data_IF_488174523378
#
_entry.id   IF_488174523378
#
_cell.length_a   1.000
_cell.length_b   1.000
_cell.length_c   1.000
_cell.angle_alpha   90.00
_cell.angle_beta   90.00
_cell.angle_gamma   90.00
#
_symmetry.space_group_name_H-M   'P 1'
#
loop_
_entity.id
_entity.type
_entity.pdbx_description
1 polymer ?
#
# COMPACT_ATOMS: atom_id res chain seq x y z
N UNK A 1 22.66 11.83 -9.18
CA UNK A 1 21.51 11.30 -8.14
C UNK A 1 22.25 12.24 -6.83
N UNK A 2 21.42 12.62 -6.35
CA UNK A 2 21.39 12.78 -4.59
C UNK A 2 20.98 11.71 -4.04
N UNK A 3 21.99 11.00 -3.66
CA UNK A 3 22.35 9.82 -2.83
C UNK A 3 21.45 9.84 -1.65
N UNK A 4 19.96 9.20 -1.68
CA UNK A 4 19.32 9.20 -0.59
C UNK A 4 19.34 8.96 0.35
N UNK A 5 19.98 9.38 1.77
CA UNK A 5 19.99 8.67 2.90
C UNK A 5 18.59 8.41 3.70
N UNK A 6 18.62 6.94 3.32
CA UNK A 6 17.32 6.83 4.07
C UNK A 6 17.63 5.90 5.37
N UNK A 7 18.84 5.54 5.74
CA UNK A 7 19.60 4.35 6.55
C UNK A 7 18.77 5.29 7.92
N UNK A 8 19.38 6.27 8.06
CA UNK A 8 18.52 7.46 9.55
C UNK A 8 17.42 7.06 9.39
N UNK A 9 16.27 6.74 8.85
CA UNK A 9 14.85 6.11 9.30
C UNK A 9 14.39 4.72 9.29
N UNK A 10 15.64 4.12 9.61
CA UNK A 10 15.72 2.85 10.20
C UNK A 10 15.47 2.65 11.81
N UNK A 11 14.89 1.58 11.57
CA UNK A 11 14.09 1.61 12.93
C UNK A 11 13.62 0.05 13.14
N UNK A 12 14.16 -0.09 14.58
CA UNK A 12 13.26 -1.46 14.90
C UNK A 12 11.61 -1.24 15.80
N UNK A 13 10.99 -1.86 16.10
CA UNK A 13 10.09 -2.17 16.77
C UNK A 13 9.86 -1.23 18.05
N UNK A 14 11.14 -1.48 18.76
CA UNK A 14 11.30 -0.79 20.41
C UNK A 14 11.84 0.93 20.09
N UNK A 15 12.58 1.33 19.05
CA UNK A 15 12.66 2.30 18.94
C UNK A 15 11.74 3.37 18.02
N UNK A 16 10.93 2.36 17.29
CA UNK A 16 9.85 2.85 15.84
C UNK A 16 9.52 4.43 16.66
N UNK A 17 8.89 4.46 17.78
CA UNK A 17 7.90 5.81 18.05
C UNK A 17 9.04 7.00 18.48
N UNK A 18 9.68 6.49 18.78
CA UNK A 18 10.84 7.87 19.03
C UNK A 18 11.60 8.40 17.48
N UNK A 19 11.74 7.14 16.52
CA UNK A 19 12.30 7.28 14.89
C UNK A 19 11.21 8.28 14.59
N UNK A 20 9.91 8.27 14.24
CA UNK A 20 8.58 8.86 14.04
C UNK A 20 8.56 10.34 14.88
N UNK A 21 8.52 10.24 16.07
CA UNK A 21 8.57 11.32 16.93
C UNK A 21 9.95 12.53 16.06
N UNK A 22 11.13 12.14 15.70
CA UNK A 22 12.60 12.48 15.41
C UNK A 22 12.43 12.80 14.04
N UNK A 23 11.49 12.15 13.00
CA UNK A 23 11.97 12.50 11.81
C UNK A 23 10.65 12.34 11.16
N UNK A 24 9.85 12.21 11.65
CA UNK A 24 7.93 12.32 10.99
C UNK A 24 7.58 10.75 9.83
N UNK A 25 8.80 10.10 9.87
CA UNK A 25 8.99 8.63 9.12
C UNK A 25 9.89 7.71 10.04
N UNK A 26 9.33 5.86 9.89
CA UNK A 26 10.34 5.42 10.31
C UNK A 26 10.15 3.88 9.13
N UNK A 27 11.32 3.62 8.94
CA UNK A 27 11.25 2.40 8.24
C UNK A 27 11.54 1.28 9.21
N UNK A 28 10.73 0.16 9.04
CA UNK A 28 10.99 -1.23 9.79
C UNK A 28 11.58 -2.05 8.92
N UNK A 29 13.05 -2.51 8.50
CA UNK A 29 12.68 -3.48 7.42
C UNK A 29 12.25 -4.88 7.85
N UNK A 30 12.15 -5.57 7.05
CA UNK A 30 11.99 -7.36 6.80
C UNK A 30 11.12 -7.63 7.31
N UNK A 31 9.85 -6.54 7.83
CA UNK A 31 8.60 -7.23 8.56
C UNK A 31 7.65 -8.43 8.09
N UNK A 32 7.74 -8.24 6.40
CA UNK A 32 7.16 -9.66 5.61
C UNK A 32 8.44 -10.45 5.31
N UNK A 33 8.11 -11.64 5.00
CA UNK A 33 9.06 -12.56 4.57
C UNK A 33 9.16 -12.15 3.15
N UNK A 34 9.92 -12.97 2.42
CA UNK A 34 10.16 -13.35 1.17
C UNK A 34 8.60 -14.05 0.56
N UNK A 35 8.71 -14.79 0.92
CA UNK A 35 7.23 -15.73 0.63
C UNK A 35 5.51 -14.96 0.90
N UNK A 36 6.06 -14.66 1.98
CA UNK A 36 4.84 -13.34 2.35
C UNK A 36 4.66 -12.36 1.50
N UNK A 37 5.64 -11.87 1.30
CA UNK A 37 5.93 -10.86 -0.35
C UNK A 37 4.91 -11.35 -1.29
N UNK A 38 5.84 -12.54 -1.94
CA UNK A 38 5.72 -13.55 -3.09
C UNK A 38 3.51 -13.44 -3.41
N UNK A 39 3.23 -13.92 -1.91
CA UNK A 39 1.95 -14.34 -1.52
C UNK A 39 1.28 -13.20 -1.86
N UNK A 40 1.48 -12.22 -1.47
CA UNK A 40 0.66 -10.41 -1.65
C UNK A 40 0.86 -10.50 -2.88
N UNK A 41 2.31 -10.17 -3.32
CA UNK A 41 2.11 -9.84 -5.15
C UNK A 41 0.91 -11.28 -5.84
N UNK A 42 1.52 -12.09 -5.63
CA UNK A 42 0.11 -13.40 -6.55
C UNK A 42 -1.25 -12.98 -5.97
N UNK A 43 -1.22 -12.35 -4.91
CA UNK A 43 -3.36 -11.70 -4.69
C UNK A 43 -3.80 -10.67 -5.36
N UNK A 44 -2.69 -9.68 -5.33
CA UNK A 44 -2.98 -8.80 -6.17
C UNK A 44 -3.17 -9.05 -7.48
N UNK A 45 -2.72 -9.41 -8.03
CA UNK A 45 -2.25 -10.25 -9.40
C UNK A 45 -4.02 -11.28 -9.51
N UNK A 46 -4.72 -11.79 -8.68
CA UNK A 46 -5.62 -12.79 -8.41
C UNK A 46 -6.51 -11.93 -8.53
N UNK A 47 -6.51 -10.57 -7.91
CA UNK A 47 -7.57 -9.51 -7.96
C UNK A 47 -7.59 -8.89 -9.30
N UNK A 48 -6.50 -8.58 -9.54
CA UNK A 48 -6.77 -7.72 -11.17
C UNK A 48 -7.45 -8.14 -12.14
N UNK A 49 -6.67 -9.56 -12.35
CA UNK A 49 -7.06 -10.81 -13.22
C UNK A 49 -8.61 -10.85 -13.27
N UNK A 50 -9.22 -11.22 -11.82
CA UNK A 50 -10.39 -11.25 -11.26
C UNK A 50 -11.60 -10.33 -12.06
N UNK A 51 -11.05 -8.93 -11.50
CA UNK A 51 -11.96 -7.62 -11.80
C UNK A 51 -12.10 -7.09 -13.46
N UNK A 52 -11.29 -7.79 -13.55
CA UNK A 52 -10.66 -7.28 -15.55
C UNK A 52 -10.92 -8.50 -16.69
N UNK A 53 -11.50 -9.79 -15.95
CA UNK A 53 -12.20 -10.61 -16.67
C UNK A 53 -13.27 -9.96 -17.76
N UNK A 54 -13.99 -8.87 -17.59
CA UNK A 54 -15.43 -8.67 -18.61
C UNK A 54 -14.46 -7.38 -19.71
N UNK A 55 -13.52 -7.17 -19.09
CA UNK A 55 -12.77 -6.48 -19.84
C UNK A 55 -12.40 -7.05 -21.81
N UNK A 56 -12.37 -5.75 -22.60
CA UNK A 56 -12.17 -6.47 -23.73
C UNK A 56 -10.74 -7.10 -23.97
N UNK A 57 -9.55 -6.67 -23.21
CA UNK A 57 -8.25 -7.24 -22.90
C UNK A 57 -8.05 -6.88 -21.58
N UNK A 58 -8.53 -8.68 -21.00
CA UNK A 58 -8.31 -8.84 -19.65
C UNK A 58 -6.97 -8.91 -19.39
N UNK A 59 -6.56 -8.50 -17.74
CA UNK A 59 -5.21 -8.31 -17.41
C UNK A 59 -5.03 -10.05 -17.42
N UNK A 60 -3.02 -10.03 -17.96
CA UNK A 60 -3.15 -11.64 -17.70
C UNK A 60 -1.48 -11.30 -16.67
N UNK A 61 -1.22 -11.88 -15.56
CA UNK A 61 0.08 -11.28 -14.81
C UNK A 61 1.39 -12.50 -16.17
N UNK A 62 0.68 -13.10 -17.06
CA UNK A 62 2.22 -13.73 -17.84
C UNK A 62 2.34 -13.39 -18.92
N UNK A 63 1.34 -12.30 -19.10
CA UNK A 63 1.15 -11.39 -21.02
C UNK A 63 1.24 -10.09 -20.30
N UNK A 64 2.63 -9.82 -20.87
CA UNK A 64 3.24 -7.96 -20.62
C UNK A 64 1.93 -6.90 -21.49
N UNK A 65 1.83 -7.48 -22.24
CA UNK A 65 0.86 -6.96 -24.00
C UNK A 65 -0.22 -6.54 -23.05
N UNK A 66 -1.06 -7.21 -22.13
CA UNK A 66 -2.55 -7.24 -21.26
C UNK A 66 -1.98 -6.14 -20.36
N UNK A 67 -0.67 -5.46 -20.14
CA UNK A 67 -0.72 -4.89 -18.47
C UNK A 67 -0.88 -3.49 -19.13
N UNK A 68 -1.07 -3.14 -20.31
CA UNK A 68 -1.52 -1.72 -21.15
C UNK A 68 -3.03 -1.52 -20.52
N UNK A 69 -3.97 -2.19 -20.46
CA UNK A 69 -5.50 -2.31 -19.70
C UNK A 69 -5.27 -1.81 -18.33
N UNK A 70 -4.72 -1.99 -18.03
CA UNK A 70 -4.51 -1.43 -16.24
C UNK A 70 -4.57 -0.12 -16.28
N UNK A 71 -4.55 0.95 -17.18
CA UNK A 71 -5.12 2.09 -17.65
C UNK A 71 -6.74 2.45 -17.41
N UNK A 72 -7.23 1.44 -17.69
CA UNK A 72 -8.84 1.49 -17.39
C UNK A 72 -9.22 1.61 -16.19
N UNK A 73 -8.31 1.41 -15.00
CA UNK A 73 -8.86 1.60 -13.64
C UNK A 73 -7.74 3.16 -13.15
N UNK A 74 -7.14 3.72 -14.14
CA UNK A 74 -6.06 4.90 -13.98
C UNK A 74 -7.41 6.50 -13.86
N UNK A 75 -8.09 6.41 -14.83
CA UNK A 75 -8.71 7.65 -14.97
C UNK A 75 -9.44 8.34 -13.76
N UNK A 76 -9.89 7.52 -12.44
CA UNK A 76 -10.13 8.49 -11.48
C UNK A 76 -9.59 8.99 -10.16
N UNK A 77 -8.38 7.97 -10.50
CA UNK A 77 -7.41 8.18 -8.96
C UNK A 77 -5.99 7.82 -8.96
N UNK A 78 -5.09 8.27 -10.44
CA UNK A 78 -3.78 8.07 -10.40
C UNK A 78 -2.90 7.33 -9.80
N UNK A 79 -2.78 6.45 -8.77
CA UNK A 79 -2.33 6.01 -7.76
C UNK A 79 -2.98 5.27 -7.08
N UNK A 80 -3.87 5.61 -6.39
CA UNK A 80 -5.05 4.52 -5.55
C UNK A 80 -5.99 3.74 -6.41
N UNK A 81 -6.16 2.57 -6.28
CA UNK A 81 -7.40 1.82 -6.30
C UNK A 81 -8.14 2.14 -5.21
N UNK A 82 -9.71 2.59 -5.41
CA UNK A 82 -10.65 2.49 -4.38
C UNK A 82 -12.19 1.55 -5.17
N UNK A 83 -11.67 1.54 -6.26
CA UNK A 83 -13.06 0.95 -7.11
C UNK A 83 -13.04 -0.62 -6.89
N UNK A 84 -13.68 -0.68 -7.66
CA UNK A 84 -13.97 -2.86 -7.62
C UNK A 84 -14.31 -3.57 -6.29
N UNK A 85 -14.23 -2.66 -5.12
CA UNK A 85 -14.31 -3.33 -3.80
C UNK A 85 -12.92 -4.07 -3.27
N UNK A 86 -12.21 -3.12 -3.86
CA UNK A 86 -10.39 -3.87 -3.45
C UNK A 86 -10.15 -3.30 -2.22
N UNK A 87 -10.66 -2.59 -1.27
CA UNK A 87 -11.00 -2.63 0.10
C UNK A 87 -11.14 -4.30 0.80
N UNK A 88 -11.98 -4.47 0.17
CA UNK A 88 -12.56 -6.21 0.42
C UNK A 88 -11.86 -7.43 -0.28
N UNK A 89 -10.57 -7.17 -0.68
CA UNK A 89 -10.00 -8.38 -1.59
C UNK A 89 -9.59 -9.01 -0.35
N UNK A 90 -9.39 -10.02 -0.55
CA UNK A 90 -8.58 -11.10 0.43
C UNK A 90 -7.49 -11.17 0.46
N UNK A 91 -6.55 -10.12 -0.39
CA UNK A 91 -5.02 -10.10 -0.21
C UNK A 91 -5.20 -8.32 0.93
N UNK A 92 -6.09 -7.57 0.49
CA UNK A 92 -5.96 -6.99 1.22
C UNK A 92 -6.63 -7.40 3.00
N UNK A 93 -7.23 -8.15 2.75
CA UNK A 93 -7.10 -8.96 4.64
C UNK A 93 -6.07 -9.30 5.16
N UNK A 94 -5.58 -10.13 3.78
CA UNK A 94 -4.17 -10.93 4.46
C UNK A 94 -3.14 -9.71 5.01
N UNK A 95 -3.11 -8.57 4.34
CA UNK A 95 -1.96 -7.79 4.76
C UNK A 95 -2.51 -7.47 5.75
N UNK A 96 -4.06 -6.71 6.35
CA UNK A 96 -4.77 -5.99 7.20
C UNK A 96 -4.24 -6.88 8.96
N UNK A 97 -4.62 -8.06 8.63
CA UNK A 97 -4.35 -9.60 9.99
C UNK A 97 -2.95 -9.76 10.07
N UNK A 98 -2.17 -9.49 8.89
CA UNK A 98 -0.63 -10.01 8.98
C UNK A 98 -0.14 -9.86 10.99
N UNK A 99 -0.14 -10.84 11.51
CA UNK A 99 0.30 -11.15 13.16
C UNK A 99 1.55 -10.19 13.08
N UNK A 100 2.13 -9.93 12.22
CA UNK A 100 3.60 -9.40 11.87
C UNK A 100 3.64 -7.92 11.93
N UNK A 101 2.38 -7.26 10.73
CA UNK A 101 2.27 -6.15 10.90
C UNK A 101 1.73 -5.46 12.03
N UNK A 102 -0.01 -6.17 12.75
CA UNK A 102 -0.59 -6.06 13.64
C UNK A 102 0.59 -5.59 15.07
N UNK A 103 1.39 -6.43 15.11
CA UNK A 103 2.72 -6.42 16.15
C UNK A 103 2.99 -4.62 15.85
N UNK A 104 3.34 -4.69 15.01
CA UNK A 104 4.01 -2.84 14.79
C UNK A 104 3.10 -1.48 14.98
N UNK A 105 2.12 -2.25 14.09
CA UNK A 105 1.26 -1.45 14.85
C UNK A 105 0.54 -1.36 16.49
N UNK A 106 0.26 -2.41 16.84
CA UNK A 106 0.30 -2.33 18.52
C UNK A 106 1.07 -1.82 19.63
N UNK A 107 2.31 -1.78 18.91
CA UNK A 107 3.24 -1.13 19.39
C UNK A 107 3.54 0.02 19.25
N UNK A 108 3.32 0.72 17.84
CA UNK A 108 2.92 2.05 17.80
C UNK A 108 2.27 2.75 18.72
N UNK A 109 0.86 2.40 18.72
CA UNK A 109 -0.34 3.24 19.65
C UNK A 109 -0.53 2.13 20.86
N UNK A 110 0.60 2.05 21.80
CA UNK A 110 0.39 1.26 22.83
C UNK A 110 -0.55 0.37 22.83
N UNK A 111 -1.07 -0.67 22.32
CA UNK A 111 -2.58 -1.43 22.25
C UNK A 111 -2.05 -2.40 21.93
N UNK A 112 -2.97 -3.39 21.95
CA UNK A 112 -3.05 -4.59 21.45
C UNK A 112 -4.01 -4.94 20.15
N UNK A 113 -3.92 -5.84 19.37
CA UNK A 113 -4.53 -6.11 17.85
C UNK A 113 -5.82 -6.27 17.88
N UNK A 114 -6.30 -6.51 19.22
CA UNK A 114 -7.99 -6.61 19.15
C UNK A 114 -8.51 -5.45 19.14
N UNK A 115 -7.77 -4.28 19.64
CA UNK A 115 -8.14 -3.00 19.81
C UNK A 115 -7.77 -1.91 18.69
N UNK A 116 -7.13 -2.27 17.58
CA UNK A 116 -6.85 -2.15 16.12
C UNK A 116 -7.65 -1.63 15.39
N UNK A 117 -8.27 -0.42 14.74
CA UNK A 117 -9.29 -0.40 13.46
C UNK A 117 -8.62 -0.26 12.72
N UNK A 118 -9.27 -0.68 11.18
CA UNK A 118 -8.94 -0.52 10.04
C UNK A 118 -9.65 0.09 9.18
N UNK A 119 -9.12 0.58 8.67
CA UNK A 119 -10.50 1.44 7.42
C UNK A 119 -10.12 0.20 6.14
N UNK A 120 -11.11 0.66 5.26
CA UNK A 120 -11.05 -0.65 3.93
C UNK A 120 -10.57 0.47 2.69
N UNK A 121 -9.80 1.25 3.08
CA UNK A 121 -9.15 1.88 1.46
C UNK A 121 -8.71 0.84 0.83
N UNK A 122 -8.33 1.42 -0.36
CA UNK A 122 -7.79 0.73 -1.68
C UNK A 122 -6.22 0.43 -1.43
N UNK A 123 -5.43 -0.10 -2.55
CA UNK A 123 -3.98 0.05 -2.48
C UNK A 123 -3.89 0.14 -3.66
N UNK A 124 -2.47 1.07 -3.79
CA UNK A 124 -1.49 1.62 -4.98
C UNK A 124 -1.28 0.33 -5.65
N UNK A 125 -1.09 -0.12 -6.70
CA UNK A 125 -0.70 -0.54 -7.83
C UNK A 125 0.14 0.24 -8.84
N UNK A 126 1.23 -0.07 -9.65
CA UNK A 126 1.70 0.99 -10.47
C UNK A 126 2.76 -0.71 -11.69
N UNK A 127 2.38 -0.10 -12.97
CA UNK A 127 3.23 -0.86 -14.01
C UNK A 127 4.21 0.00 -14.44
N UNK A 128 5.18 -0.73 -14.73
CA UNK A 128 6.66 0.16 -15.39
C UNK A 128 6.12 1.14 -16.40
N UNK A 129 6.69 2.18 -16.50
CA UNK A 129 6.02 3.01 -17.79
C UNK A 129 6.68 2.17 -18.79
N UNK A 130 8.35 1.54 -18.95
CA UNK A 130 8.90 1.18 -20.05
C UNK A 130 8.14 -0.37 -20.23
N UNK A 131 6.77 -0.83 -19.76
CA UNK A 131 6.05 -1.70 -20.51
C UNK A 131 4.60 -1.02 -20.70
N UNK A 132 4.03 -0.25 -20.68
CA UNK A 132 3.18 0.78 -20.60
C UNK A 132 3.37 2.06 -21.82
N UNK A 133 4.47 1.99 -22.48
CA UNK A 133 5.20 3.74 -22.91
C UNK A 133 4.28 4.94 -22.40
N UNK A 134 3.68 4.84 -21.18
CA UNK A 134 3.67 5.88 -20.12
C UNK A 134 4.58 6.62 -19.47
N UNK A 135 4.85 7.43 -19.50
CA UNK A 135 5.83 8.08 -18.72
C UNK A 135 5.27 8.04 -17.25
N UNK A 136 5.98 8.32 -16.31
CA UNK A 136 5.72 8.27 -14.89
C UNK A 136 4.06 9.72 -14.90
N UNK A 137 3.71 9.04 -13.82
CA UNK A 137 2.40 10.17 -13.09
C UNK A 137 3.31 10.61 -12.21
N UNK A 138 3.44 12.23 -12.48
CA UNK A 138 4.48 13.32 -11.84
C UNK A 138 3.08 14.27 -11.36
N UNK A 139 2.86 13.99 -10.25
CA UNK A 139 1.66 14.81 -9.49
C UNK A 139 2.73 15.51 -8.35
N UNK A 140 2.55 17.16 -8.79
CA UNK A 140 3.22 18.08 -8.47
C UNK A 140 2.89 18.40 -6.94
N UNK A 141 1.87 18.07 -6.00
CA UNK A 141 1.46 17.99 -5.22
C UNK A 141 0.62 16.85 -4.80
N UNK A 142 1.33 16.03 -3.60
CA UNK A 142 0.83 14.70 -3.58
C UNK A 142 0.80 14.56 -1.84
N UNK A 143 1.60 15.78 -1.17
CA UNK A 143 1.06 16.34 0.13
C UNK A 143 0.01 15.97 0.66
N UNK A 144 -0.86 15.44 1.15
CA UNK A 144 -1.83 15.33 1.80
C UNK A 144 -1.76 14.46 3.27
N UNK A 145 -3.15 14.76 4.17
CA UNK A 145 -3.35 13.88 5.05
C UNK A 145 -4.29 13.13 4.67
N UNK A 146 -4.80 11.52 5.20
CA UNK A 146 -5.65 10.88 5.14
C UNK A 146 -7.55 11.17 5.71
N UNK A 147 -6.87 11.94 6.79
CA UNK A 147 -8.00 12.36 7.81
C UNK A 147 -7.92 14.00 8.08
N UNK A 148 -9.29 14.47 7.79
CA UNK A 148 -9.59 15.84 8.60
C UNK A 148 -10.34 15.87 9.52
N UNK A 149 -9.53 15.35 10.37
CA UNK A 149 -10.42 15.47 11.64
C UNK A 149 -10.80 17.09 12.67
N UNK A 150 -11.87 17.12 12.00
CA UNK A 150 -12.84 17.72 13.07
C UNK A 150 -12.93 17.15 14.49
N UNK A 151 -12.54 17.32 15.37
CA UNK A 151 -12.81 16.99 16.77
C UNK A 151 -13.18 15.65 17.29
N UNK A 152 -12.44 14.78 17.11
CA UNK A 152 -11.98 13.19 17.44
C UNK A 152 -10.69 12.91 17.57
N UNK A 153 -10.27 12.45 18.67
CA UNK A 153 -9.22 11.40 18.72
C UNK A 153 -9.39 9.99 18.15
N UNK A 154 -8.85 10.30 16.84
CA UNK A 154 -8.15 8.79 16.76
C UNK A 154 -7.10 9.34 15.38
N UNK A 155 -6.07 9.16 15.69
CA UNK A 155 -4.58 9.51 14.71
C UNK A 155 -4.81 8.10 14.26
N UNK A 156 -5.03 7.62 13.20
CA UNK A 156 -4.60 6.48 11.73
C UNK A 156 -3.75 7.62 11.25
N UNK A 157 -2.81 7.28 11.18
CA UNK A 157 -1.66 7.19 10.14
C UNK A 157 -1.72 5.46 9.03
N UNK A 158 -1.60 6.35 8.01
CA UNK A 158 -1.55 5.01 6.69
C UNK A 158 -0.09 4.90 6.33
N UNK A 159 0.33 4.03 6.81
CA UNK A 159 1.78 3.43 5.91
C UNK A 159 1.36 3.52 4.30
N UNK A 160 1.81 3.87 3.62
CA UNK A 160 1.99 3.56 2.03
C UNK A 160 3.13 2.12 2.32
N UNK A 161 3.12 1.26 1.54
CA UNK A 161 3.86 0.45 0.84
C UNK A 161 4.22 0.63 0.04
#
# INVERSE_FOLDING_TARGET
MSDYEYEKYLSDIDNLKSTIEKYGVAIIPSILDEQECKNIVSGIWDFLEYISKPWDTPLNRNNQESWKSFYELYPLHSMLLKNWNIGHAQVSWDVRQNPKILKVFSHLYNTTPENLLTSFDGFSFHIPPEITNRGWFRNKLWLHSDWFIYNLYCSCNFLCF
#
